data_IF_188513008701
#
_entry.id   IF_188513008701
#
_cell.length_a   1.000
_cell.length_b   1.000
_cell.length_c   1.000
_cell.angle_alpha   90.00
_cell.angle_beta   90.00
_cell.angle_gamma   90.00
#
_symmetry.space_group_name_H-M   'P 1'
#
loop_
_entity.id
_entity.type
_entity.pdbx_description
1 polymer ?
#
# COMPACT_ATOMS: atom_id res chain seq x y z
N UNK A 1 -7.14 -56.20 -24.67
CA UNK A 1 -6.31 -55.38 -22.85
C UNK A 1 -6.69 -54.04 -23.69
N UNK A 2 -7.83 -53.35 -22.74
CA UNK A 2 -8.41 -52.24 -22.97
C UNK A 2 -7.48 -50.86 -22.24
N UNK A 3 -6.58 -50.16 -23.04
CA UNK A 3 -6.54 -49.14 -22.19
C UNK A 3 -7.21 -48.05 -21.72
N UNK A 4 -6.85 -48.20 -20.13
CA UNK A 4 -7.80 -46.76 -20.07
C UNK A 4 -6.76 -45.83 -19.61
N UNK A 5 -6.84 -44.50 -20.55
CA UNK A 5 -6.75 -43.56 -20.93
C UNK A 5 -7.16 -43.16 -19.06
N UNK A 6 -5.98 -42.49 -18.24
CA UNK A 6 -6.46 -41.25 -17.55
C UNK A 6 -5.75 -39.91 -17.95
N UNK A 7 -7.24 -39.30 -17.56
CA UNK A 7 -6.69 -37.99 -17.95
C UNK A 7 -6.62 -36.76 -16.80
N UNK A 8 -5.43 -35.86 -16.85
CA UNK A 8 -5.53 -34.89 -15.71
C UNK A 8 -6.54 -34.06 -15.76
N UNK A 9 -6.84 -33.07 -14.52
CA UNK A 9 -7.75 -31.91 -15.15
C UNK A 9 -7.03 -30.98 -15.79
N UNK A 10 -7.42 -29.77 -16.19
CA UNK A 10 -6.59 -28.37 -16.75
C UNK A 10 -6.48 -27.60 -15.38
N UNK A 11 -5.38 -26.84 -15.11
CA UNK A 11 -4.89 -25.81 -14.25
C UNK A 11 -6.07 -24.47 -14.22
N UNK A 12 -7.00 -24.79 -15.02
CA UNK A 12 -7.82 -23.82 -15.30
C UNK A 12 -8.24 -23.45 -13.94
N UNK A 13 -8.93 -23.84 -13.07
CA UNK A 13 -9.54 -23.27 -11.74
C UNK A 13 -8.38 -22.46 -10.63
N UNK A 14 -7.03 -23.27 -10.84
CA UNK A 14 -6.05 -22.65 -10.12
C UNK A 14 -5.22 -21.45 -10.47
N UNK A 15 -5.72 -21.27 -11.94
CA UNK A 15 -5.15 -20.20 -12.45
C UNK A 15 -6.65 -19.20 -12.41
N UNK A 16 -7.50 -19.21 -12.38
CA UNK A 16 -8.54 -18.42 -12.32
C UNK A 16 -8.33 -17.59 -10.65
N UNK A 17 -8.38 -18.54 -9.71
CA UNK A 17 -7.91 -18.40 -8.31
C UNK A 17 -6.56 -17.56 -8.13
N UNK A 18 -5.52 -18.00 -9.49
CA UNK A 18 -4.27 -16.71 -8.83
C UNK A 18 -4.51 -15.71 -9.48
N UNK A 19 -5.25 -15.37 -10.39
CA UNK A 19 -5.42 -14.25 -11.05
C UNK A 19 -6.26 -13.49 -10.37
N UNK A 20 -7.43 -13.99 -9.68
CA UNK A 20 -8.15 -13.19 -8.92
C UNK A 20 -7.47 -12.67 -7.66
N UNK A 21 -6.46 -13.22 -7.20
CA UNK A 21 -5.93 -12.90 -6.09
C UNK A 21 -4.60 -12.04 -6.17
N UNK A 22 -4.58 -11.72 -7.55
CA UNK A 22 -3.41 -11.08 -8.06
C UNK A 22 -4.42 -9.49 -8.43
N UNK A 23 -5.38 -9.48 -8.90
CA UNK A 23 -6.45 -8.69 -9.08
C UNK A 23 -5.74 -7.55 -8.60
N UNK A 24 -6.50 -7.02 -7.42
CA UNK A 24 -5.72 -5.91 -7.08
C UNK A 24 -4.64 -5.16 -7.87
N UNK A 25 -3.58 -5.33 -7.33
CA UNK A 25 -1.82 -5.11 -8.04
C UNK A 25 -1.91 -4.88 -9.22
N UNK A 26 -3.07 -5.66 -10.05
CA UNK A 26 -2.77 -5.47 -11.54
C UNK A 26 -4.01 -4.73 -11.65
N UNK A 27 -4.96 -4.11 -10.69
CA UNK A 27 -5.56 -2.90 -10.91
C UNK A 27 -4.89 -1.54 -10.62
N UNK A 28 -4.23 -1.74 -9.83
CA UNK A 28 -3.70 -0.60 -9.31
C UNK A 28 -2.71 -0.03 -10.19
N UNK A 29 -1.64 -1.22 -10.89
CA UNK A 29 -0.62 -0.66 -11.73
C UNK A 29 -1.66 0.10 -13.27
N UNK A 30 -2.21 -0.94 -13.42
CA UNK A 30 -3.21 -0.10 -14.81
C UNK A 30 -4.65 1.42 -13.88
N UNK A 31 -4.19 2.04 -13.08
CA UNK A 31 -4.90 2.82 -12.50
C UNK A 31 -6.64 2.12 -12.81
N UNK A 32 -6.97 1.50 -12.83
CA UNK A 32 -8.44 0.88 -12.78
C UNK A 32 -8.93 0.82 -11.37
N UNK A 33 -10.19 1.02 -11.53
CA UNK A 33 -11.13 1.18 -10.15
C UNK A 33 -10.91 -0.55 -9.37
N UNK A 34 -10.64 -0.20 -8.36
CA UNK A 34 -10.10 -1.57 -7.23
C UNK A 34 -11.90 -1.57 -6.75
N UNK A 35 -12.70 -2.52 -6.97
CA UNK A 35 -14.12 -2.77 -6.56
C UNK A 35 -13.49 -3.44 -5.45
N UNK A 36 -14.70 -3.44 -4.07
CA UNK A 36 -14.53 -4.14 -3.06
C UNK A 36 -14.39 -5.86 -2.95
N UNK A 37 -14.93 -6.49 -3.98
CA UNK A 37 -14.67 -7.73 -4.60
C UNK A 37 -13.66 -8.00 -4.95
N UNK A 38 -13.00 -7.64 -5.52
CA UNK A 38 -11.66 -7.50 -5.73
C UNK A 38 -10.75 -7.83 -5.11
N UNK A 39 -10.81 -7.60 -3.68
CA UNK A 39 -10.42 -8.31 -2.74
C UNK A 39 -10.41 -9.24 -1.95
N UNK A 40 -11.53 -10.26 -2.29
CA UNK A 40 -12.04 -11.47 -1.98
C UNK A 40 -11.21 -12.73 -1.52
N UNK A 41 -10.86 -12.85 -2.79
CA UNK A 41 -9.75 -13.86 -3.42
C UNK A 41 -8.10 -13.49 -2.49
N UNK A 42 -8.20 -12.59 -2.53
CA UNK A 42 -6.87 -12.00 -1.84
C UNK A 42 -6.63 -12.11 -0.12
N UNK A 43 -8.30 -11.49 0.54
CA UNK A 43 -8.69 -12.05 1.62
C UNK A 43 -8.76 -13.53 2.42
N UNK A 44 -9.44 -14.51 0.90
CA UNK A 44 -9.56 -15.98 1.35
C UNK A 44 -8.31 -16.60 2.00
N UNK A 45 -6.99 -16.17 1.11
CA UNK A 45 -5.53 -16.45 1.24
C UNK A 45 -5.07 -15.84 2.37
N UNK A 46 -5.30 -14.73 3.18
CA UNK A 46 -4.34 -14.32 4.45
C UNK A 46 -4.40 -15.30 5.50
N UNK A 47 -3.03 -14.91 6.09
CA UNK A 47 -2.58 -15.75 7.27
C UNK A 47 -3.69 -16.12 8.24
N UNK A 48 -4.05 -17.21 9.18
CA UNK A 48 -4.69 -16.73 10.51
C UNK A 48 -4.02 -15.79 11.40
N UNK A 49 -5.16 -14.72 11.56
CA UNK A 49 -4.51 -13.93 13.04
C UNK A 49 -3.91 -12.65 11.59
N UNK A 50 -3.76 -12.58 10.76
CA UNK A 50 -3.07 -11.34 10.20
C UNK A 50 -3.41 -10.41 10.08
N UNK A 51 -3.34 -9.19 9.79
CA UNK A 51 -4.29 -8.12 10.10
C UNK A 51 -4.52 -7.39 8.65
N UNK A 52 -5.92 -7.93 8.33
CA UNK A 52 -6.30 -8.08 6.97
C UNK A 52 -6.21 -6.72 5.76
N UNK A 53 -6.10 -5.45 6.41
CA UNK A 53 -5.98 -4.47 5.75
C UNK A 53 -4.24 -4.18 5.60
N UNK A 54 -3.55 -4.82 6.42
CA UNK A 54 -1.95 -4.50 6.10
C UNK A 54 -1.68 -5.56 5.21
N UNK A 55 -2.68 -6.82 4.77
CA UNK A 55 -2.60 -8.15 4.15
C UNK A 55 -3.26 -7.53 2.35
N UNK A 56 -4.08 -6.28 2.69
CA UNK A 56 -4.45 -6.03 0.85
C UNK A 56 -3.61 -5.01 0.75
N UNK A 57 -3.33 -4.05 1.18
CA UNK A 57 -2.48 -2.56 1.14
C UNK A 57 -0.82 -3.11 1.27
N UNK A 58 -0.58 -3.69 1.80
CA UNK A 58 0.94 -4.51 1.59
C UNK A 58 0.79 -5.35 0.31
N UNK A 59 0.01 -5.89 -0.04
CA UNK A 59 0.01 -7.07 -1.35
C UNK A 59 -0.35 -6.12 -2.51
N UNK A 60 -1.10 -4.91 -2.36
CA UNK A 60 -1.67 -3.86 -3.72
C UNK A 60 -0.29 -2.67 -3.96
N UNK A 61 0.45 -2.68 -2.87
CA UNK A 61 1.68 -1.98 -2.67
C UNK A 61 2.79 -2.51 -3.17
N UNK A 62 2.94 -3.91 -3.71
CA UNK A 62 4.61 -4.49 -3.99
C UNK A 62 4.77 -3.88 -5.13
N UNK A 63 4.09 -3.42 -6.06
CA UNK A 63 4.97 -3.38 -7.27
C UNK A 63 4.78 -1.42 -7.44
N UNK A 64 5.48 -0.88 -8.20
CA UNK A 64 5.43 0.61 -8.28
C UNK A 64 4.59 1.02 -9.76
N UNK A 65 3.76 2.21 -9.85
CA UNK A 65 2.95 2.46 -11.11
C UNK A 65 4.25 3.08 -11.86
N UNK A 66 4.62 2.56 -13.03
CA UNK A 66 5.73 3.26 -14.21
C UNK A 66 4.74 4.30 -14.74
N UNK A 67 4.19 4.15 -14.99
CA UNK A 67 3.20 5.29 -15.68
C UNK A 67 2.74 6.45 -14.89
N UNK A 68 2.90 5.95 -13.75
CA UNK A 68 2.43 7.50 -12.86
C UNK A 68 3.01 8.23 -12.68
N UNK A 69 2.75 10.09 -13.33
CA UNK A 69 4.13 10.94 -13.12
C UNK A 69 3.76 11.86 -12.68
N UNK A 70 2.30 12.00 -11.83
CA UNK A 70 1.66 12.98 -10.81
C UNK A 70 1.65 12.23 -9.56
N UNK A 71 2.44 12.73 -8.68
CA UNK A 71 2.08 12.69 -7.14
C UNK A 71 0.91 12.97 -6.57
N UNK A 72 0.31 13.74 -6.82
CA UNK A 72 -0.94 14.15 -6.36
C UNK A 72 -2.56 13.49 -6.70
N UNK A 73 -2.25 13.42 -8.10
CA UNK A 73 -3.29 12.62 -8.78
C UNK A 73 -3.18 11.09 -8.33
N UNK A 74 -2.01 10.62 -8.21
CA UNK A 74 -1.52 9.46 -7.92
C UNK A 74 -2.35 9.46 -5.86
N UNK A 75 -1.93 9.68 -5.22
CA UNK A 75 -2.69 10.23 -4.09
C UNK A 75 -4.21 10.36 -3.95
N UNK A 76 -4.73 10.93 -4.84
CA UNK A 76 -6.26 10.57 -5.13
C UNK A 76 -6.73 9.94 -5.28
N UNK A 77 -6.16 8.62 -6.25
CA UNK A 77 -6.41 7.44 -6.93
C UNK A 77 -6.21 6.23 -5.44
N UNK A 78 -5.35 6.74 -4.72
CA UNK A 78 -4.72 5.32 -3.45
C UNK A 78 -5.60 5.63 -2.55
N UNK A 79 -6.47 6.99 -2.61
CA UNK A 79 -7.85 6.97 -1.25
C UNK A 79 -8.73 6.21 -1.89
N UNK A 80 -9.34 6.50 -3.26
CA UNK A 80 -10.02 5.33 -3.81
C UNK A 80 -10.11 3.46 -3.54
N UNK A 81 -8.87 3.08 -3.67
CA UNK A 81 -8.30 2.21 -3.01
C UNK A 81 -7.62 1.68 -1.86
N UNK A 82 -7.89 2.82 -0.99
CA UNK A 82 -7.64 2.63 0.58
C UNK A 82 -9.37 2.57 0.63
N UNK A 83 -9.98 3.57 0.43
CA UNK A 83 -11.78 2.84 0.97
C UNK A 83 -12.42 1.67 0.02
N UNK A 84 -11.91 1.39 -0.89
CA UNK A 84 -12.68 -0.33 -1.33
C UNK A 84 -12.17 -1.24 -0.27
N UNK A 85 -10.79 -1.45 0.05
CA UNK A 85 -9.67 -2.05 1.03
C UNK A 85 -10.92 -1.81 2.37
N UNK A 86 -10.69 -0.99 2.96
CA UNK A 86 -11.03 -0.88 4.05
C UNK A 86 -12.62 -1.32 4.15
N UNK A 87 -13.43 -1.17 2.76
CA UNK A 87 -14.68 -1.68 3.16
C UNK A 87 -14.95 -3.46 2.99
N UNK A 88 -14.15 -3.86 2.03
CA UNK A 88 -13.25 -5.14 2.27
C UNK A 88 -13.22 -5.92 3.01
N UNK A 89 -12.43 -4.88 4.10
CA UNK A 89 -11.94 -5.72 5.53
C UNK A 89 -12.87 -5.09 6.83
N UNK A 90 -14.42 -4.74 6.23
CA UNK A 90 -15.35 -4.54 7.07
C UNK A 90 -15.03 -3.41 8.34
N UNK A 91 -13.97 -2.48 8.26
CA UNK A 91 -13.26 -1.46 8.88
C UNK A 91 -14.04 -0.37 8.61
N UNK A 92 -15.44 -0.07 9.59
CA UNK A 92 -16.18 1.02 9.00
C UNK A 92 -15.77 2.35 10.05
N UNK A 93 -16.11 3.66 9.60
CA UNK A 93 -16.12 4.92 10.03
C UNK A 93 -14.03 4.90 10.51
N UNK A 94 -13.62 4.61 9.18
CA UNK A 94 -11.86 5.19 9.97
C UNK A 94 -11.93 6.58 9.39
N UNK A 95 -11.15 7.16 10.29
CA UNK A 95 -10.79 8.60 10.62
C UNK A 95 -10.30 8.83 9.01
N UNK A 96 -11.12 10.16 8.51
CA UNK A 96 -9.71 10.85 7.46
C UNK A 96 -8.59 11.01 7.34
N UNK A 97 -7.85 11.43 8.52
CA UNK A 97 -6.31 11.23 9.22
C UNK A 97 -5.97 9.74 8.93
N UNK A 98 -6.80 8.82 9.65
CA UNK A 98 -6.21 7.45 9.01
C UNK A 98 -6.10 7.15 7.35
N UNK A 99 -7.07 7.33 6.50
CA UNK A 99 -7.67 7.24 5.70
C UNK A 99 -6.39 8.17 4.49
N UNK A 100 -6.14 9.00 4.85
CA UNK A 100 -4.76 9.99 4.71
C UNK A 100 -3.31 9.46 4.52
N UNK A 101 -3.04 8.78 6.17
CA UNK A 101 -1.83 7.54 6.08
C UNK A 101 -1.86 6.73 5.70
N UNK A 102 -2.82 6.47 5.49
CA UNK A 102 -3.05 4.89 4.05
C UNK A 102 -2.92 5.06 3.17
N UNK A 103 -3.61 6.19 2.36
CA UNK A 103 -3.66 6.10 0.97
C UNK A 103 -2.39 7.29 0.79
N UNK A 104 -1.76 8.11 1.16
CA UNK A 104 -0.21 8.34 1.01
C UNK A 104 0.76 7.89 1.62
N UNK A 105 0.94 6.45 2.48
CA UNK A 105 1.49 5.45 2.84
C UNK A 105 1.23 4.55 1.91
N UNK A 106 0.80 4.08 0.90
CA UNK A 106 -0.12 3.59 -0.41
C UNK A 106 1.05 4.35 -1.90
N UNK A 107 0.73 5.44 -1.45
CA UNK A 107 1.18 6.02 -2.74
C UNK A 107 2.60 6.19 -3.10
N UNK A 108 3.13 6.70 -1.55
CA UNK A 108 4.53 6.89 -1.86
C UNK A 108 5.04 5.79 -1.79
N UNK A 109 4.89 4.22 -1.69
CA UNK A 109 5.39 3.07 -2.09
C UNK A 109 5.33 2.77 -2.99
N UNK A 110 4.47 2.69 -3.88
CA UNK A 110 4.09 2.59 -5.91
C UNK A 110 4.54 3.58 -6.23
N UNK A 111 4.45 4.86 -6.16
CA UNK A 111 4.98 5.91 -7.18
C UNK A 111 6.85 5.97 -7.18
N UNK A 112 7.34 5.92 -8.39
CA UNK A 112 8.24 5.80 -9.09
C UNK A 112 8.86 7.59 -8.71
N UNK A 113 9.38 7.90 -7.38
CA UNK A 113 10.23 9.00 -7.41
C UNK A 113 11.76 8.95 -7.72
N UNK A 114 12.28 8.19 -8.52
CA UNK A 114 13.29 8.10 -9.23
C UNK A 114 13.61 8.46 -10.51
N UNK A 115 11.92 8.58 -10.98
CA UNK A 115 11.83 9.03 -12.23
C UNK A 115 11.00 10.28 -11.98
N UNK A 116 10.72 10.44 -11.02
CA UNK A 116 9.55 12.15 -10.93
C UNK A 116 9.62 12.42 -9.26
N UNK A 117 10.86 13.06 -9.00
CA UNK A 117 11.72 13.34 -7.73
C UNK A 117 10.39 14.55 -6.88
N UNK A 118 10.61 14.36 -5.61
CA UNK A 118 9.40 14.93 -4.68
C UNK A 118 10.21 16.32 -4.64
N UNK A 119 9.11 17.40 -5.01
CA UNK A 119 9.29 18.99 -5.61
C UNK A 119 8.63 20.05 -4.59
N UNK A 120 8.87 20.96 -4.66
CA UNK A 120 8.12 22.40 -3.70
C UNK A 120 6.73 22.28 -3.70
N UNK A 121 6.20 21.75 -5.07
CA UNK A 121 4.86 22.26 -5.67
C UNK A 121 3.85 21.08 -5.78
N UNK A 122 4.18 20.10 -4.40
CA UNK A 122 3.42 19.09 -4.08
C UNK A 122 2.15 19.85 -3.24
N UNK A 123 0.89 19.30 -4.02
CA UNK A 123 -0.20 19.73 -3.64
C UNK A 123 -0.75 19.46 -2.08
N UNK A 124 -0.51 17.75 -1.72
CA UNK A 124 -0.52 17.55 -0.58
C UNK A 124 0.50 17.95 0.36
N UNK A 125 1.14 18.86 0.14
CA UNK A 125 1.81 18.67 0.96
C UNK A 125 1.90 18.99 2.44
N UNK A 126 0.79 19.88 2.72
CA UNK A 126 0.23 19.86 4.26
C UNK A 126 -0.44 18.70 4.44
N UNK A 127 -1.29 17.98 3.82
CA UNK A 127 -1.75 16.63 4.58
C UNK A 127 -0.45 15.63 4.67
N UNK A 128 0.53 15.67 3.77
CA UNK A 128 2.16 14.54 3.95
C UNK A 128 2.29 15.20 5.48
N UNK A 129 2.42 16.56 5.70
CA UNK A 129 2.69 16.80 7.54
C UNK A 129 1.82 16.25 8.13
N UNK A 130 0.79 16.31 7.95
CA UNK A 130 -0.33 15.86 8.98
C UNK A 130 -0.68 14.01 9.24
N UNK A 131 -0.48 13.35 8.01
CA UNK A 131 0.02 12.51 7.97
C UNK A 131 1.06 11.88 8.84
N UNK A 132 2.42 12.89 9.04
CA UNK A 132 3.40 11.78 9.55
C UNK A 132 3.15 11.86 11.11
N UNK A 133 2.42 13.10 11.40
CA UNK A 133 2.20 13.41 13.07
C UNK A 133 1.09 11.86 13.89
N UNK A 134 0.33 11.19 12.74
CA UNK A 134 -0.38 10.20 12.92
C UNK A 134 -0.04 9.40 14.04
N UNK A 135 -1.07 9.22 15.01
CA UNK A 135 -0.56 7.76 15.72
C UNK A 135 -0.73 6.50 15.57
N UNK A 136 -0.12 5.80 15.11
CA UNK A 136 -0.30 4.63 14.73
C UNK A 136 -0.50 3.40 15.95
N UNK A 137 -1.63 2.81 15.03
CA UNK A 137 -1.97 1.49 16.10
C UNK A 137 -1.88 0.20 15.61
N UNK A 138 -1.79 0.29 14.39
CA UNK A 138 -2.04 -1.38 13.31
C UNK A 138 -0.86 -1.45 12.48
N UNK A 139 -0.81 -2.68 11.77
CA UNK A 139 0.10 -3.12 11.33
C UNK A 139 0.31 -2.10 10.05
N UNK A 140 -1.18 -2.13 9.36
CA UNK A 140 -0.89 -1.50 8.56
C UNK A 140 -1.06 0.52 8.81
N UNK A 141 -1.17 1.08 9.61
CA UNK A 141 -0.64 2.33 9.96
C UNK A 141 0.86 2.46 9.96
N UNK A 142 1.76 1.63 10.49
CA UNK A 142 2.99 1.88 10.51
C UNK A 142 3.77 1.41 9.48
N UNK A 143 3.30 0.33 8.69
CA UNK A 143 3.19 0.03 7.27
C UNK A 143 3.28 1.10 6.32
N UNK A 144 2.33 1.63 6.24
CA UNK A 144 2.05 3.17 5.75
C UNK A 144 2.78 4.46 5.80
N UNK A 145 2.86 4.40 7.19
CA UNK A 145 3.61 5.44 7.96
C UNK A 145 5.32 5.55 7.82
N UNK A 146 5.51 4.32 7.43
CA UNK A 146 7.08 4.07 7.05
C UNK A 146 7.42 4.62 5.67
N UNK A 147 6.70 4.46 5.02
CA UNK A 147 6.51 5.33 3.61
C UNK A 147 6.26 6.72 3.47
N UNK A 148 5.29 7.00 4.43
CA UNK A 148 5.02 8.97 4.27
C UNK A 148 6.34 9.45 4.57
N UNK A 149 6.49 8.47 6.30
CA UNK A 149 8.05 9.29 7.20
C UNK A 149 9.18 9.75 6.06
N UNK A 150 8.90 8.61 5.03
CA UNK A 150 10.52 8.57 4.35
C UNK A 150 10.13 9.67 2.91
N UNK A 151 8.94 9.67 2.62
CA UNK A 151 8.91 10.75 1.25
C UNK A 151 8.66 12.26 2.06
N UNK A 152 8.25 12.41 3.39
CA UNK A 152 7.99 13.54 4.22
C UNK A 152 9.46 14.21 4.33
N UNK A 153 10.08 12.78 4.71
CA UNK A 153 11.86 13.75 4.68
C UNK A 153 12.63 14.36 3.92
N UNK A 154 12.52 13.80 2.57
CA UNK A 154 12.86 13.99 1.46
C UNK A 154 12.14 15.27 1.30
N UNK A 155 10.71 15.77 1.29
CA UNK A 155 10.03 17.26 0.92
C UNK A 155 10.54 18.39 2.45
N UNK A 156 10.62 17.41 3.30
CA UNK A 156 11.63 18.74 4.11
C UNK A 156 12.21 19.29 3.78
N UNK A 157 13.42 18.35 2.99
CA UNK A 157 14.78 18.47 3.10
C UNK A 157 14.70 19.64 1.84
N UNK A 158 13.67 20.09 1.19
CA UNK A 158 13.73 20.96 0.02
C UNK A 158 13.89 22.28 0.16
N UNK A 159 13.81 22.34 1.83
CA UNK A 159 13.96 23.35 2.68
C UNK A 159 14.51 23.77 3.95
N UNK A 160 15.63 22.69 3.97
CA UNK A 160 15.87 21.97 5.55
C UNK A 160 15.94 23.78 6.80
N UNK A 161 16.49 24.89 6.35
CA UNK A 161 16.54 25.30 7.38
C UNK A 161 15.57 25.61 8.09
N UNK A 162 14.18 26.61 7.14
CA UNK A 162 13.43 26.25 7.91
C UNK A 162 12.58 25.31 8.42
N UNK A 163 12.51 23.57 8.11
CA UNK A 163 12.07 22.87 8.66
C UNK A 163 13.03 21.67 9.27
N UNK A 164 13.87 22.06 10.04
CA UNK A 164 15.13 21.18 10.75
C UNK A 164 14.10 21.21 12.05
N UNK A 165 13.61 21.16 12.82
CA UNK A 165 12.70 20.91 13.64
C UNK A 165 11.51 19.66 13.27
N UNK A 166 10.78 20.14 12.11
CA UNK A 166 9.87 18.84 11.75
C UNK A 166 10.33 17.86 11.21
N UNK A 167 12.12 18.21 10.47
CA UNK A 167 12.72 16.66 9.85
C UNK A 167 13.01 15.85 11.14
N UNK A 168 13.43 16.40 12.00
CA UNK A 168 14.02 15.77 13.37
C UNK A 168 13.03 15.21 14.07
N UNK A 169 11.73 15.66 14.13
CA UNK A 169 10.60 15.35 14.64
C UNK A 169 10.50 14.05 13.32
N UNK A 170 10.07 13.98 12.50
CA UNK A 170 9.71 12.68 11.31
C UNK A 170 11.30 11.22 11.75
N UNK A 171 12.35 11.96 11.79
CA UNK A 171 13.51 10.71 11.53
C UNK A 171 13.44 10.00 12.85
N UNK A 172 12.82 11.01 14.04
CA UNK A 172 12.91 10.39 15.14
C UNK A 172 11.40 9.08 15.75
N UNK A 173 10.12 9.75 14.56
CA UNK A 173 9.35 8.78 14.64
C UNK A 173 9.81 7.88 13.88
N UNK A 174 9.97 7.55 12.93
CA UNK A 174 10.92 6.42 11.67
C UNK A 174 12.05 5.41 12.51
N UNK A 175 12.86 6.05 13.78
CA UNK A 175 13.35 5.25 14.33
C UNK A 175 12.77 4.46 15.25
N UNK A 176 11.27 5.22 16.29
CA UNK A 176 10.59 4.67 16.87
C UNK A 176 10.06 3.14 16.40
N UNK A 177 9.32 3.40 14.57
CA UNK A 177 8.90 2.33 14.11
C UNK A 177 9.58 1.32 13.47
N UNK A 178 10.50 1.71 13.02
CA UNK A 178 11.68 1.21 12.28
C UNK A 178 11.28 -0.66 12.26
N UNK A 179 11.95 -0.63 13.73
CA UNK A 179 11.55 -2.06 14.51
C UNK A 179 10.58 -3.16 14.16
N UNK A 180 9.54 -2.71 14.49
CA UNK A 180 8.25 -2.90 14.36
C UNK A 180 7.97 -2.83 12.53
N UNK A 181 8.48 -2.07 11.99
CA UNK A 181 8.17 -1.68 10.38
C UNK A 181 8.74 -2.96 10.14
N UNK A 182 10.03 -3.40 10.60
CA UNK A 182 11.35 -4.84 10.11
C UNK A 182 10.11 -6.11 9.54
N UNK A 183 9.78 -5.58 11.50
CA UNK A 183 9.03 -7.11 11.24
C UNK A 183 7.79 -7.44 10.48
N UNK A 184 6.82 -6.23 10.40
CA UNK A 184 5.63 -5.99 9.47
C UNK A 184 6.04 -6.62 7.97
N UNK A 185 7.45 -6.11 7.25
CA UNK A 185 7.77 -6.26 5.88
C UNK A 185 8.07 -7.60 5.74
N UNK A 186 8.99 -8.64 6.72
CA UNK A 186 9.13 -9.93 6.67
C UNK A 186 8.00 -10.60 6.51
N UNK A 187 6.62 -10.21 6.59
CA UNK A 187 4.80 -10.94 6.58
C UNK A 187 4.37 -10.56 5.32
N UNK A 188 5.12 -9.51 4.17
CA UNK A 188 4.21 -9.09 3.63
C UNK A 188 4.25 -10.37 2.80
N UNK A 189 2.73 -10.16 2.46
CA UNK A 189 2.12 -11.28 0.91
C UNK A 189 3.12 -11.35 0.00
N UNK A 190 3.11 -12.59 -0.73
CA UNK A 190 4.62 -12.94 -1.64
C UNK A 190 3.54 -12.95 -2.63
N UNK A 191 4.35 -12.59 -3.99
CA UNK A 191 3.87 -12.91 -5.13
C UNK A 191 3.99 -13.77 -5.50
N UNK A 192 2.78 -15.27 -5.51
CA UNK A 192 3.36 -16.54 -6.09
C UNK A 192 3.93 -16.54 -7.48
N UNK A 193 5.12 -16.73 -7.80
CA UNK A 193 5.46 -17.18 -9.11
C UNK A 193 4.49 -18.35 -9.23
N UNK A 194 3.47 -18.02 -10.24
CA UNK A 194 3.00 -18.82 -10.74
C UNK A 194 3.64 -20.32 -11.18
#
# INVERSE_FOLDING_TARGET
MEAVLHFAHNADSEAEVSYLRNLPILKVLQQENVEVTDWDELLASAPSGEDSLFWCLGYAGTLCALDATDFDSWFVYCLTVVDSALEACKIENAPDERKNLLALGLAARTFNFSANPVTRQLKCGDTLRSAGEYVCSEDADIFAMWYVLRTLTEYLRLDFNNNLRALTSALGTMNKIRARYTRIVERLPKMDAC
#
